data_IF_719668518937
#
_entry.id   IF_719668518937
#
_cell.length_a   1.000
_cell.length_b   1.000
_cell.length_c   1.000
_cell.angle_alpha   90.00
_cell.angle_beta   90.00
_cell.angle_gamma   90.00
#
_symmetry.space_group_name_H-M   'P 1'
#
loop_
_entity.id
_entity.type
_entity.pdbx_description
1 polymer ?
#
# COMPACT_ATOMS: atom_id res chain seq x y z
N UNK A 1 -7.44 -4.04 2.39
CA UNK A 1 -6.74 -5.14 1.72
C UNK A 1 -5.88 -5.20 1.40
N UNK A 2 -4.83 -5.95 1.48
CA UNK A 2 -3.37 -6.15 1.05
C UNK A 2 -3.21 -7.58 0.41
N UNK A 3 -2.24 -7.23 -0.76
CA UNK A 3 -2.33 -8.50 -1.67
C UNK A 3 -1.08 -8.62 -1.80
N UNK A 4 0.11 -9.38 -1.33
CA UNK A 4 1.74 -9.60 -1.46
C UNK A 4 2.07 -10.61 -2.70
N UNK A 5 3.12 -10.61 -3.03
CA UNK A 5 3.78 -11.60 -3.94
C UNK A 5 4.95 -11.79 -4.11
N UNK A 6 5.80 -12.06 -3.72
CA UNK A 6 7.29 -12.61 -2.92
C UNK A 6 8.05 -13.57 -4.12
N UNK A 7 8.51 -12.99 -5.44
CA UNK A 7 9.40 -13.89 -6.26
C UNK A 7 10.79 -14.33 -5.55
N UNK A 8 10.98 -13.67 -4.80
CA UNK A 8 12.37 -14.26 -3.87
C UNK A 8 12.74 -13.14 -2.83
N UNK A 9 13.55 -14.09 -1.73
CA UNK A 9 13.53 -13.70 -0.20
C UNK A 9 13.66 -12.03 -0.48
N UNK A 10 14.04 -10.72 -1.37
CA UNK A 10 14.66 -10.09 -0.99
C UNK A 10 13.40 -9.08 -1.77
N UNK A 11 12.81 -9.33 -2.73
CA UNK A 11 11.60 -8.52 -3.00
C UNK A 11 10.03 -9.02 -3.26
N UNK A 12 9.56 -8.10 -2.84
CA UNK A 12 7.87 -8.61 -2.55
C UNK A 12 7.14 -7.38 -3.55
N UNK A 13 5.90 -7.70 -4.34
CA UNK A 13 4.90 -7.16 -4.76
C UNK A 13 4.18 -6.65 -4.29
N UNK A 14 3.24 -5.92 -3.79
CA UNK A 14 2.22 -5.15 -3.25
C UNK A 14 1.24 -4.65 -3.87
N UNK A 15 0.10 -4.95 -4.16
CA UNK A 15 -1.49 -4.26 -3.83
C UNK A 15 -1.78 -4.06 -2.79
N UNK A 16 -2.30 -2.76 -2.98
CA UNK A 16 -3.58 -2.10 -1.81
C UNK A 16 -4.55 -1.46 -1.63
N UNK A 17 -5.22 -2.42 -1.28
CA UNK A 17 -6.85 -1.27 -1.59
C UNK A 17 -6.79 -0.64 -0.32
N UNK A 18 -6.95 0.78 -0.05
CA UNK A 18 -7.54 1.76 1.16
C UNK A 18 -8.35 2.59 1.51
N UNK A 19 -9.59 2.38 2.33
CA UNK A 19 -10.15 3.71 2.50
C UNK A 19 -10.09 4.62 3.15
N UNK A 20 -9.99 5.58 3.02
CA UNK A 20 -9.55 7.07 3.79
C UNK A 20 -10.83 7.75 4.00
N UNK A 21 -11.21 7.40 5.70
CA UNK A 21 -12.02 8.00 6.10
C UNK A 21 -11.79 9.50 6.41
N UNK A 22 -12.64 10.56 5.66
CA UNK A 22 -12.76 12.08 6.34
C UNK A 22 -13.52 12.05 7.99
N UNK A 23 -13.32 12.72 8.52
CA UNK A 23 -14.54 12.86 9.29
C UNK A 23 -16.04 14.04 8.92
N UNK A 24 -15.25 14.77 8.25
CA UNK A 24 -16.17 16.32 7.37
C UNK A 24 -16.15 15.80 6.00
N UNK A 25 -15.70 14.69 5.12
CA UNK A 25 -15.77 14.88 3.50
C UNK A 25 -16.11 13.28 3.32
N UNK A 26 -16.58 12.61 2.14
CA UNK A 26 -16.53 11.63 1.52
C UNK A 26 -15.22 10.70 1.65
N UNK A 27 -15.39 9.50 1.94
CA UNK A 27 -14.51 8.12 1.93
C UNK A 27 -14.12 8.13 1.00
N UNK A 28 -12.55 8.21 0.51
CA UNK A 28 -11.86 7.93 -0.53
C UNK A 28 -11.46 6.68 -0.64
N UNK A 29 -11.29 6.09 -1.68
CA UNK A 29 -10.59 5.17 -1.72
C UNK A 29 -8.78 5.26 -2.81
N UNK A 30 -8.06 4.61 -2.33
CA UNK A 30 -6.55 4.01 -2.48
C UNK A 30 -6.25 3.17 -3.21
N UNK A 31 -5.90 3.10 -4.25
CA UNK A 31 -5.42 1.81 -5.07
C UNK A 31 -3.94 2.18 -5.37
N UNK A 32 -3.23 1.03 -4.40
CA UNK A 32 -1.57 1.29 -4.34
C UNK A 32 -1.03 0.05 -4.66
N UNK A 33 -0.21 0.14 -5.91
CA UNK A 33 0.95 -0.48 -6.16
C UNK A 33 2.55 -0.63 -5.75
N UNK A 34 2.85 -1.36 -5.07
CA UNK A 34 4.26 -1.31 -4.54
C UNK A 34 5.32 -2.23 -4.68
N UNK A 35 6.17 -1.86 -4.04
CA UNK A 35 7.50 -3.01 -4.35
C UNK A 35 8.35 -3.01 -3.16
N UNK A 36 8.24 -3.94 -2.07
CA UNK A 36 9.10 -3.76 -0.94
C UNK A 36 10.41 -4.57 -0.85
N UNK A 37 11.25 -4.00 -0.51
CA UNK A 37 12.57 -4.49 -0.41
C UNK A 37 12.93 -4.69 1.31
N UNK A 38 13.45 -5.73 1.31
CA UNK A 38 14.17 -6.82 2.79
C UNK A 38 14.97 -7.69 2.32
N UNK A 39 16.01 -7.64 3.41
CA UNK A 39 16.50 -9.05 3.64
C UNK A 39 15.81 -10.16 4.12
N UNK A 40 14.92 -10.16 5.27
CA UNK A 40 13.55 -10.97 5.53
C UNK A 40 12.31 -10.55 5.96
N UNK A 41 11.62 -10.44 5.00
CA UNK A 41 10.12 -10.13 5.27
C UNK A 41 9.23 -10.29 6.86
N UNK A 42 9.74 -11.43 6.96
CA UNK A 42 9.63 -12.36 8.34
C UNK A 42 9.57 -11.30 9.72
N UNK A 43 11.12 -11.10 9.62
CA UNK A 43 11.68 -10.51 10.57
C UNK A 43 12.31 -8.69 10.78
N UNK A 44 12.39 -8.16 10.07
CA UNK A 44 12.39 -6.90 9.49
C UNK A 44 11.72 -5.87 9.31
N UNK A 45 11.75 -5.06 9.47
CA UNK A 45 10.98 -3.84 8.90
C UNK A 45 10.99 -3.57 7.18
N UNK A 46 9.94 -3.70 6.63
CA UNK A 46 10.04 -3.84 5.36
C UNK A 46 9.19 -2.40 4.90
N UNK A 47 10.52 -1.53 3.68
CA UNK A 47 9.82 -0.20 3.33
C UNK A 47 9.06 -0.75 1.80
N UNK A 48 8.46 0.02 1.70
CA UNK A 48 7.84 -0.17 0.15
C UNK A 48 7.59 1.01 -0.35
N UNK A 49 8.15 1.90 -1.41
CA UNK A 49 7.42 2.96 -1.52
C UNK A 49 6.22 1.93 -2.80
N UNK A 50 5.33 3.24 -3.04
CA UNK A 50 4.22 3.06 -3.45
C UNK A 50 3.80 3.66 -4.74
N UNK A 51 3.52 3.74 -5.61
CA UNK A 51 2.88 4.32 -6.43
C UNK A 51 0.95 4.17 -6.66
N UNK A 52 0.21 5.29 -6.72
CA UNK A 52 -0.94 4.99 -6.55
C UNK A 52 -2.16 5.66 -7.45
N UNK A 53 -3.63 5.43 -7.12
CA UNK A 53 -4.34 6.10 -7.74
C UNK A 53 -5.88 6.31 -6.19
N UNK A 54 -5.82 7.57 -6.17
CA UNK A 54 -6.81 8.01 -4.87
C UNK A 54 -8.21 8.25 -5.82
N UNK A 55 -9.19 8.04 -5.85
CA UNK A 55 -10.64 8.29 -6.35
C UNK A 55 -11.37 8.23 -5.38
N UNK A 56 -12.81 9.64 -5.51
CA UNK A 56 -13.28 9.60 -4.20
C UNK A 56 -14.77 9.51 -5.41
N UNK A 57 -15.18 8.24 -4.90
CA UNK A 57 -16.13 7.50 -5.08
C UNK A 57 -17.64 8.20 -5.71
N UNK A 58 -17.68 9.35 -4.86
CA UNK A 58 -18.97 10.28 -5.10
C UNK A 58 -18.38 11.24 -6.25
N UNK A 59 -17.48 11.29 -7.17
CA UNK A 59 -16.83 12.26 -7.95
C UNK A 59 -16.46 11.40 -9.67
N UNK A 60 -16.21 11.97 -10.57
CA UNK A 60 -15.49 11.83 -11.55
C UNK A 60 -13.86 12.51 -11.58
N UNK A 61 -13.21 11.15 -11.63
CA UNK A 61 -11.66 12.01 -11.92
C UNK A 61 -10.67 11.00 -10.65
N UNK A 62 -9.44 11.23 -11.06
CA UNK A 62 -8.51 10.37 -10.03
C UNK A 62 -7.35 11.54 -9.84
N UNK A 63 -6.73 11.03 -8.58
CA UNK A 63 -5.55 11.87 -8.28
C UNK A 63 -4.37 10.50 -8.18
N UNK A 64 -3.10 11.13 -8.88
CA UNK A 64 -1.84 9.95 -8.71
C UNK A 64 -1.15 10.54 -7.72
N UNK A 65 -0.85 9.63 -7.15
CA UNK A 65 0.04 9.50 -5.59
C UNK A 65 1.38 8.60 -5.45
N UNK A 66 2.48 9.19 -4.76
CA UNK A 66 3.53 8.16 -4.34
C UNK A 66 3.25 8.10 -2.85
N UNK A 67 3.49 7.02 -2.57
CA UNK A 67 3.57 6.89 -1.26
C UNK A 67 4.37 5.69 -0.65
N UNK A 68 4.70 5.95 0.28
CA UNK A 68 5.66 4.93 1.21
C UNK A 68 5.05 4.48 2.54
N UNK A 69 4.95 3.40 2.42
CA UNK A 69 4.24 2.12 3.35
C UNK A 69 5.55 1.61 4.29
N UNK A 70 5.11 1.28 5.72
CA UNK A 70 6.33 0.35 6.45
C UNK A 70 5.48 -0.58 6.74
N UNK A 71 5.80 -2.24 6.98
CA UNK A 71 5.36 -3.31 7.83
C UNK A 71 6.38 -3.47 8.70
N UNK A 72 6.03 -3.87 9.98
CA UNK A 72 7.21 -4.25 10.57
C UNK A 72 5.87 -6.07 10.77
N UNK A 73 6.74 -7.08 10.50
CA UNK A 73 5.92 -8.31 11.06
C UNK A 73 5.91 -8.59 12.56
N UNK A 74 4.52 -8.62 12.51
CA UNK A 74 3.51 -8.84 14.06
C UNK A 74 4.34 -10.71 14.40
N UNK A 75 4.87 -10.25 15.50
CA UNK A 75 5.83 -11.96 15.79
C UNK A 75 5.15 -12.75 16.21
N UNK A 76 5.75 -14.11 15.85
CA UNK A 76 5.16 -15.08 16.70
C UNK A 76 5.35 -14.69 18.33
#
# INVERSE_FOLDING_TARGET
MLFTWQPNPHVEFNAAGKVLLRQDADALVAYNFGLGLSHDFERQLTIRPEIGILTNPGEAGYYRHLSLALSMPWGK
#
